data_IF_651611675292
#
_entry.id   IF_651611675292
#
_cell.length_a   1.000
_cell.length_b   1.000
_cell.length_c   1.000
_cell.angle_alpha   90.00
_cell.angle_beta   90.00
_cell.angle_gamma   90.00
#
_symmetry.space_group_name_H-M   'P 1'
#
loop_
_entity.id
_entity.type
_entity.pdbx_description
1 polymer ?
#
# COMPACT_ATOMS: atom_id res chain seq x y z
N UNK A 1 3.20 7.49 10.75
CA UNK A 1 2.88 6.36 10.83
C UNK A 1 1.65 6.05 10.89
N UNK A 2 1.15 4.93 9.64
CA UNK A 2 0.11 4.35 9.24
C UNK A 2 -0.51 3.39 10.77
N UNK A 3 -1.81 3.96 11.48
CA UNK A 3 -2.24 3.25 12.48
C UNK A 3 -3.06 1.80 11.92
N UNK A 4 -3.35 1.99 10.87
CA UNK A 4 -4.04 0.72 9.76
C UNK A 4 -3.13 -0.41 9.51
N UNK A 5 -2.20 -0.32 8.93
CA UNK A 5 -1.28 -1.09 8.81
C UNK A 5 -0.36 -1.79 9.89
N UNK A 6 -0.15 -0.70 11.47
CA UNK A 6 0.39 -1.28 12.24
C UNK A 6 -0.63 -2.00 12.71
N UNK A 7 -2.01 -2.00 12.96
CA UNK A 7 -3.20 -2.52 13.80
C UNK A 7 -3.14 -3.73 12.97
N UNK A 8 -3.17 -3.95 11.64
CA UNK A 8 -3.25 -5.18 10.68
C UNK A 8 -2.02 -5.93 11.04
N UNK A 9 -0.88 -5.76 10.97
CA UNK A 9 0.30 -6.58 11.63
C UNK A 9 -0.42 -6.94 12.95
N UNK A 10 -0.47 -6.32 13.66
CA UNK A 10 -0.67 -6.90 15.23
C UNK A 10 -1.98 -7.81 14.93
N UNK A 11 -2.87 -8.04 14.52
CA UNK A 11 -3.56 -8.48 14.29
C UNK A 11 -3.16 -9.79 13.39
N UNK A 12 -1.71 -9.87 13.02
CA UNK A 12 -1.26 -11.31 12.12
C UNK A 12 -1.63 -11.04 10.66
N UNK A 13 -2.13 -10.00 10.23
CA UNK A 13 -2.65 -9.71 8.66
C UNK A 13 -0.98 -9.21 7.86
N UNK A 14 -0.36 -9.86 6.85
CA UNK A 14 0.11 -9.66 5.88
C UNK A 14 0.26 -8.43 4.97
N UNK A 15 -1.15 -8.86 4.17
CA UNK A 15 -1.69 -8.13 3.09
C UNK A 15 -2.70 -7.38 2.98
N UNK A 16 -2.90 -6.17 3.02
CA UNK A 16 -4.08 -5.03 3.01
C UNK A 16 -4.36 -4.86 1.33
N UNK A 17 -5.19 -5.66 0.34
CA UNK A 17 -6.04 -5.55 -0.37
C UNK A 17 -7.13 -4.94 -0.56
N UNK A 18 -7.45 -4.12 -1.83
CA UNK A 18 -8.10 -3.24 -2.11
C UNK A 18 -7.99 -2.93 -3.47
N UNK A 19 -9.33 -2.04 -4.14
CA UNK A 19 -9.37 -1.56 -5.04
C UNK A 19 -9.30 0.44 -4.57
N UNK A 20 -8.72 0.98 -6.06
CA UNK A 20 -8.45 2.78 -6.01
C UNK A 20 -8.85 2.85 -7.34
N UNK A 21 -9.34 3.62 -7.01
CA UNK A 21 -9.87 4.74 -8.16
C UNK A 21 -8.36 4.81 -9.13
N UNK A 22 -8.06 5.10 -10.56
CA UNK A 22 -6.70 5.76 -11.58
C UNK A 22 -6.62 6.91 -11.04
N UNK A 23 -7.66 7.81 -11.02
CA UNK A 23 -7.86 9.07 -10.89
C UNK A 23 -7.88 9.63 -9.08
N UNK A 24 -7.41 8.90 -8.20
CA UNK A 24 -7.32 9.07 -7.23
C UNK A 24 -6.08 9.36 -6.25
N UNK A 25 -5.58 10.70 -7.03
CA UNK A 25 -4.18 10.83 -6.27
C UNK A 25 -3.96 11.04 -5.27
N UNK A 26 -4.89 11.39 -4.03
CA UNK A 26 -4.54 11.60 -2.97
C UNK A 26 -4.72 10.09 -2.07
N UNK A 27 -5.28 9.19 -2.81
CA UNK A 27 -4.84 7.60 -2.00
C UNK A 27 -3.71 7.08 -2.47
N UNK A 28 -3.76 7.17 -3.80
CA UNK A 28 -1.88 6.87 -4.78
C UNK A 28 -0.85 7.22 -3.97
N UNK A 29 -1.21 8.82 -3.50
CA UNK A 29 0.08 8.63 -2.50
C UNK A 29 0.06 9.00 -1.39
N UNK A 30 -1.27 8.69 -0.55
CA UNK A 30 -0.79 7.50 0.69
C UNK A 30 -0.44 6.40 0.68
N UNK A 31 -0.58 5.61 -0.61
CA UNK A 31 -0.28 4.09 -0.79
C UNK A 31 1.53 4.49 -0.83
N UNK A 32 2.20 5.66 -1.67
CA UNK A 32 3.12 5.62 -1.72
C UNK A 32 4.26 5.96 -0.67
N UNK A 33 3.65 6.78 0.34
CA UNK A 33 4.16 7.10 1.38
C UNK A 33 3.81 6.70 2.45
N UNK A 34 3.03 5.28 2.20
CA UNK A 34 3.18 4.41 3.52
C UNK A 34 4.02 3.87 4.36
N UNK A 35 5.25 3.92 3.33
CA UNK A 35 6.54 3.13 3.42
C UNK A 35 6.50 1.34 3.89
N UNK A 36 5.58 0.94 2.89
CA UNK A 36 5.33 -0.56 2.95
C UNK A 36 5.12 -0.67 1.26
N UNK A 37 5.78 -2.02 0.95
CA UNK A 37 5.90 -2.17 -0.05
C UNK A 37 4.16 -2.46 -0.79
N UNK A 38 4.04 -1.57 -2.09
CA UNK A 38 2.56 -2.10 -2.58
C UNK A 38 2.75 -2.41 -4.13
N UNK A 39 2.19 -3.45 -4.61
CA UNK A 39 1.68 -4.07 -5.77
C UNK A 39 0.68 -3.11 -6.04
N UNK A 40 0.26 -2.93 -7.90
CA UNK A 40 -0.61 -2.04 -8.21
C UNK A 40 -0.70 -3.15 -9.55
N UNK A 41 -1.69 -3.73 -9.62
CA UNK A 41 -2.50 -4.08 -10.81
C UNK A 41 -3.70 -3.29 -11.80
N UNK A 42 -3.27 -3.09 -13.01
CA UNK A 42 -4.49 -2.84 -13.97
C UNK A 42 -5.08 -3.47 -14.25
N UNK A 43 -6.01 -3.81 -13.83
CA UNK A 43 -6.96 -4.89 -14.48
C UNK A 43 -8.08 -4.33 -15.63
N UNK A 44 -8.02 -3.06 -16.03
CA UNK A 44 -8.55 -2.42 -17.36
C UNK A 44 -9.69 -1.34 -16.57
N UNK A 45 -10.22 -0.36 -16.86
CA UNK A 45 -11.16 0.67 -16.58
C UNK A 45 -10.55 1.69 -15.66
N UNK A 46 -11.65 2.42 -15.02
CA UNK A 46 -10.74 3.51 -13.94
C UNK A 46 -10.33 2.72 -12.42
N UNK A 47 -10.20 1.55 -12.41
CA UNK A 47 -9.98 0.87 -11.42
C UNK A 47 -8.67 0.34 -11.13
N UNK A 48 -7.62 0.39 -9.63
CA UNK A 48 -6.18 0.15 -9.53
C UNK A 48 -6.78 -1.12 -8.37
N UNK A 49 -6.21 -2.77 -8.74
CA UNK A 49 -6.12 -3.43 -7.66
C UNK A 49 -4.74 -2.85 -7.23
N UNK A 50 -5.09 -2.95 -5.79
CA UNK A 50 -3.71 -2.97 -5.04
C UNK A 50 -3.76 -3.63 -3.70
N UNK A 51 -2.31 -3.97 -3.27
CA UNK A 51 -1.71 -4.91 -2.48
C UNK A 51 -0.53 -4.58 -1.93
N UNK A 52 -0.93 -3.83 -0.34
CA UNK A 52 -0.07 -3.10 0.34
C UNK A 52 0.15 -4.83 1.52
N UNK A 53 1.50 -4.96 1.17
CA UNK A 53 2.46 -5.84 2.49
C UNK A 53 2.98 -4.85 3.49
N UNK A 54 1.97 -5.15 5.07
CA UNK A 54 1.66 -4.45 5.97
C UNK A 54 2.95 -5.26 7.11
N UNK A 55 3.68 -6.11 6.66
CA UNK A 55 3.99 -7.28 7.09
C UNK A 55 5.63 -6.75 6.92
N UNK A 56 5.96 -5.78 5.86
CA UNK A 56 7.55 -5.45 6.30
C UNK A 56 7.30 -4.03 5.91
N UNK A 57 7.76 -3.33 6.24
CA UNK A 57 7.89 -1.94 6.28
C UNK A 57 9.27 -2.17 5.22
N UNK A 58 8.88 -1.37 4.20
CA UNK A 58 10.03 -1.29 3.06
C UNK A 58 11.36 -0.33 3.29
N UNK A 59 11.99 -1.07 4.01
CA UNK A 59 13.19 -0.70 4.16
C UNK A 59 13.34 0.85 3.00
N UNK A 60 13.77 2.01 3.53
CA UNK A 60 14.23 2.94 2.82
C UNK A 60 15.57 2.55 2.09
N UNK A 61 15.77 2.05 0.96
CA UNK A 61 16.89 2.29 0.09
C UNK A 61 17.62 3.53 0.82
N UNK A 62 18.57 3.98 1.28
CA UNK A 62 19.63 4.34 1.30
C UNK A 62 20.43 4.77 0.06
N UNK A 63 20.29 5.55 -0.54
CA UNK A 63 20.75 6.43 -1.44
C UNK A 63 21.88 6.85 -0.98
N UNK A 64 23.18 6.23 -1.17
CA UNK A 64 24.78 6.81 -0.64
C UNK A 64 25.11 7.88 -1.48
#
# INVERSE_FOLDING_TARGET
MNRLAEHAFRQGLHVLEGHVLYDNQSMLDLLRTSGHPVQVRCDGGDVLSVELDVGQPAAIAGTR
#
